data_IF_439427803037
#
_entry.id   IF_439427803037
#
_cell.length_a   1.000
_cell.length_b   1.000
_cell.length_c   1.000
_cell.angle_alpha   90.00
_cell.angle_beta   90.00
_cell.angle_gamma   90.00
#
_symmetry.space_group_name_H-M   'P 1'
#
loop_
_entity.id
_entity.type
_entity.pdbx_description
1 polymer ?
#
# COMPACT_ATOMS: atom_id res chain seq x y z
N UNK A 1 22.54 16.58 -11.31
CA UNK A 1 21.53 16.39 -11.49
C UNK A 1 20.73 16.12 -10.05
N UNK A 2 19.95 17.07 -9.71
CA UNK A 2 18.64 16.38 -8.40
C UNK A 2 17.79 15.51 -9.58
N UNK A 3 17.28 15.17 -8.70
CA UNK A 3 16.09 13.75 -8.61
C UNK A 3 14.57 14.88 -8.89
N UNK A 4 14.35 14.69 -9.89
CA UNK A 4 12.91 15.35 -10.50
C UNK A 4 11.41 15.29 -9.38
N UNK A 5 12.20 13.53 -8.53
CA UNK A 5 11.14 13.14 -7.96
C UNK A 5 11.70 13.17 -6.28
N UNK A 6 11.14 13.72 -5.30
CA UNK A 6 11.10 13.51 -3.99
C UNK A 6 10.61 12.44 -3.04
N UNK A 7 10.67 12.08 -2.65
CA UNK A 7 10.19 11.01 -1.46
C UNK A 7 10.34 11.44 0.06
N UNK A 8 8.93 11.22 0.51
CA UNK A 8 9.06 11.53 1.92
C UNK A 8 8.37 10.43 2.71
N UNK A 9 8.17 10.17 3.23
CA UNK A 9 7.52 9.26 4.56
C UNK A 9 5.94 10.08 4.18
N UNK A 10 4.74 8.95 4.38
CA UNK A 10 3.31 9.82 4.60
C UNK A 10 3.21 9.82 5.96
N UNK A 11 1.53 11.29 5.85
CA UNK A 11 1.17 11.47 6.71
C UNK A 11 -0.25 10.91 6.84
N UNK A 12 -0.86 11.02 7.75
CA UNK A 12 -2.66 10.34 7.86
C UNK A 12 -2.80 11.14 7.08
N UNK A 13 -3.07 12.42 6.37
CA UNK A 13 -3.72 13.54 5.38
C UNK A 13 -3.61 12.78 3.77
N UNK A 14 -2.20 11.84 3.88
CA UNK A 14 -2.68 11.70 2.52
C UNK A 14 -3.04 10.13 2.34
N UNK A 15 -3.73 9.50 3.54
CA UNK A 15 -4.65 8.58 3.47
C UNK A 15 -5.54 8.52 1.94
N UNK A 16 -5.69 9.48 1.23
CA UNK A 16 -6.96 9.38 -0.05
C UNK A 16 -6.16 9.05 -0.93
N UNK A 17 -4.99 9.64 -1.03
CA UNK A 17 -4.09 9.59 -1.85
C UNK A 17 -3.60 7.62 -1.70
N UNK A 18 -3.18 7.31 -0.73
CA UNK A 18 -2.75 6.20 -0.87
C UNK A 18 -3.87 5.04 -0.95
N UNK A 19 -5.51 5.75 -0.77
CA UNK A 19 -6.58 4.86 -1.17
C UNK A 19 -6.46 4.34 -2.60
N UNK A 20 -6.49 5.88 -3.22
CA UNK A 20 -6.71 6.07 -4.70
C UNK A 20 -5.42 4.81 -5.06
N UNK A 21 -4.24 5.11 -4.83
CA UNK A 21 -2.68 4.61 -5.44
C UNK A 21 -2.90 2.94 -5.20
N UNK A 22 -3.54 2.50 -4.07
CA UNK A 22 -3.74 1.18 -3.89
C UNK A 22 -4.57 0.14 -4.56
N UNK A 23 -6.15 1.26 -4.84
CA UNK A 23 -6.75 0.51 -6.08
C UNK A 23 -6.52 0.51 -7.29
N UNK A 24 -5.66 1.70 -7.36
CA UNK A 24 -4.88 1.55 -8.77
C UNK A 24 -3.96 0.71 -9.10
N UNK A 25 -2.46 0.58 -7.97
CA UNK A 25 -2.06 -0.82 -8.01
C UNK A 25 -2.73 -1.74 -8.13
N UNK A 26 -3.41 -2.64 -7.86
CA UNK A 26 -4.23 -3.57 -7.02
C UNK A 26 -5.35 -3.78 -8.49
N UNK A 27 -5.86 -2.28 -9.55
CA UNK A 27 -6.53 -3.04 -10.87
C UNK A 27 -7.57 -3.49 -10.16
N UNK A 28 -8.36 -2.48 -8.87
CA UNK A 28 -9.49 -2.30 -8.70
C UNK A 28 -10.00 -3.60 -7.32
N UNK A 29 -8.46 -4.81 -7.13
CA UNK A 29 -9.21 -5.57 -5.96
C UNK A 29 -8.89 -4.86 -4.79
N UNK A 30 -8.63 -4.04 -4.25
CA UNK A 30 -8.71 -2.74 -3.12
C UNK A 30 -10.13 -2.54 -2.99
N UNK A 31 -10.23 -1.79 -3.78
CA UNK A 31 -12.27 -1.52 -3.62
C UNK A 31 -12.99 -2.92 -3.49
N UNK A 32 -12.86 -3.80 -4.45
CA UNK A 32 -13.96 -5.01 -4.53
C UNK A 32 -13.39 -5.43 -2.76
N UNK A 33 -12.24 -5.38 -2.24
CA UNK A 33 -12.32 -5.77 -0.98
C UNK A 33 -12.97 -4.93 0.08
N UNK A 34 -12.66 -3.61 -0.19
CA UNK A 34 -13.34 -2.62 0.63
C UNK A 34 -14.65 -2.65 0.56
N UNK A 35 -15.74 -2.98 -0.40
CA UNK A 35 -17.05 -3.02 -0.53
C UNK A 35 -17.71 -3.92 0.14
N UNK A 36 -17.05 -5.36 0.49
CA UNK A 36 -16.96 -6.69 1.34
C UNK A 36 -17.30 -6.02 2.74
N UNK A 37 -16.44 -5.25 3.25
CA UNK A 37 -16.35 -4.92 4.26
C UNK A 37 -17.02 -3.91 5.05
N UNK A 38 -18.23 -3.10 3.58
CA UNK A 38 -19.30 -1.97 4.78
C UNK A 38 -20.36 -2.46 5.60
N UNK A 39 -20.70 -3.61 5.23
CA UNK A 39 -21.53 -4.63 6.00
C UNK A 39 -20.96 -4.28 7.53
N UNK A 40 -19.95 -4.19 7.98
CA UNK A 40 -19.73 -3.59 9.34
C UNK A 40 -18.95 -2.43 10.04
N UNK A 41 -19.75 -1.53 9.08
CA UNK A 41 -19.68 -0.17 9.64
C UNK A 41 -19.02 0.95 9.10
N UNK A 42 -18.33 0.76 8.10
CA UNK A 42 -16.87 1.29 7.80
C UNK A 42 -16.93 2.36 6.54
N UNK A 43 -17.81 3.16 6.98
CA UNK A 43 -18.49 4.28 5.62
C UNK A 43 -19.23 3.98 4.98
N UNK A 44 -19.67 5.06 3.62
CA UNK A 44 -20.64 4.57 3.08
C UNK A 44 -20.20 4.52 1.67
N UNK A 45 -19.06 4.09 1.15
CA UNK A 45 -18.37 3.93 -0.22
C UNK A 45 -17.17 3.13 0.14
N UNK A 46 -16.82 2.16 -1.04
CA UNK A 46 -15.54 1.32 -0.83
C UNK A 46 -14.32 2.01 -0.59
N UNK A 47 -14.54 3.37 -1.56
CA UNK A 47 -13.11 4.14 -0.94
C UNK A 47 -13.01 4.85 -0.07
N UNK A 48 -14.18 5.43 0.95
CA UNK A 48 -14.51 5.89 2.06
C UNK A 48 -13.49 4.62 3.04
N UNK A 49 -14.43 3.50 2.92
CA UNK A 49 -13.72 2.15 4.06
C UNK A 49 -12.05 2.59 3.69
N UNK A 50 -11.24 2.41 2.84
CA UNK A 50 -9.99 2.32 1.97
C UNK A 50 -9.40 3.21 2.93
N UNK A 51 -10.04 5.04 2.69
CA UNK A 51 -9.55 5.34 2.99
C UNK A 51 -9.31 5.83 5.05
N UNK A 52 -10.11 5.11 5.37
CA UNK A 52 -10.53 5.15 6.92
C UNK A 52 -9.49 4.14 7.33
N UNK A 53 -9.52 2.96 6.57
CA UNK A 53 -8.73 1.67 6.90
C UNK A 53 -7.00 2.35 6.81
N UNK A 54 -6.27 2.88 5.48
CA UNK A 54 -5.03 3.29 5.21
C UNK A 54 -4.92 4.55 6.10
N UNK A 55 -5.95 5.49 6.95
CA UNK A 55 -5.50 6.64 7.97
C UNK A 55 -5.48 5.94 9.46
N UNK A 56 -6.00 4.94 9.89
CA UNK A 56 -6.09 4.28 11.13
C UNK A 56 -4.73 3.75 11.09
N UNK A 57 -3.89 3.58 12.66
CA UNK A 57 -3.13 3.52 13.24
C UNK A 57 -2.85 1.41 13.39
N UNK A 58 -4.02 0.92 13.03
CA UNK A 58 -3.96 -0.66 13.45
C UNK A 58 -3.83 -1.68 12.27
N UNK A 59 -2.96 -2.21 12.70
CA UNK A 59 -2.07 -3.37 11.80
C UNK A 59 -1.41 -3.15 11.03
N UNK A 60 -0.92 -3.64 9.90
CA UNK A 60 0.39 -3.42 9.11
C UNK A 60 -0.22 -2.69 7.41
N UNK A 61 0.65 -2.01 6.79
CA UNK A 61 -0.05 -1.56 5.60
C UNK A 61 -0.84 -0.04 5.71
N UNK A 62 -0.57 0.30 6.45
CA UNK A 62 -0.99 1.98 6.86
C UNK A 62 -0.56 2.94 6.34
N UNK A 63 -0.65 4.12 6.57
CA UNK A 63 0.18 5.75 6.25
C UNK A 63 1.32 5.56 7.20
N UNK A 64 1.53 4.88 8.42
CA UNK A 64 2.95 4.80 8.94
C UNK A 64 3.69 3.72 7.87
N UNK A 65 3.43 2.94 7.38
CA UNK A 65 4.51 1.62 6.41
C UNK A 65 3.82 2.03 5.38
N UNK A 66 4.34 3.92 4.72
CA UNK A 66 3.79 4.30 3.06
C UNK A 66 5.00 5.49 2.76
N UNK A 67 5.29 5.41 1.36
CA UNK A 67 6.22 6.51 1.31
C UNK A 67 5.79 7.08 0.01
N UNK A 68 5.72 8.00 -0.31
CA UNK A 68 4.83 9.49 -1.02
C UNK A 68 5.74 9.89 -1.90
N UNK A 69 5.68 9.64 -3.30
CA UNK A 69 6.64 9.69 -4.02
C UNK A 69 5.82 11.35 -4.74
N UNK A 70 6.20 12.66 -4.30
CA UNK A 70 6.21 13.66 -5.41
C UNK A 70 6.82 14.19 -6.47
N UNK A 71 6.26 14.65 -7.45
CA UNK A 71 6.55 15.55 -8.87
C UNK A 71 6.13 16.13 -9.36
N UNK A 72 6.41 17.57 -9.89
CA UNK A 72 5.85 18.25 -10.54
C UNK A 72 4.96 19.55 -9.35
N UNK A 73 5.67 18.89 -8.28
CA UNK A 73 4.30 19.65 -6.70
C UNK A 73 2.90 19.11 -6.55
N UNK A 74 3.42 17.70 -7.06
CA UNK A 74 2.16 16.58 -6.82
C UNK A 74 2.48 15.72 -6.62
N UNK A 75 1.37 14.88 -6.10
CA UNK A 75 1.74 13.01 -5.48
C UNK A 75 1.72 12.53 -6.58
N UNK A 76 2.64 11.50 -7.32
CA UNK A 76 2.93 11.29 -8.18
C UNK A 76 2.80 9.46 -8.17
N UNK A 77 2.80 9.29 -7.01
CA UNK A 77 2.86 8.01 -6.68
C UNK A 77 3.13 7.53 -5.12
N UNK A 78 2.66 6.29 -4.62
CA UNK A 78 3.34 5.85 -3.62
C UNK A 78 3.42 4.17 -3.40
N UNK A 79 4.26 3.82 -2.54
CA UNK A 79 4.43 2.47 -2.21
C UNK A 79 4.13 2.20 -0.68
N UNK A 80 3.70 1.08 -0.25
CA UNK A 80 3.38 0.51 0.93
C UNK A 80 4.06 -0.65 1.48
N UNK A 81 4.87 -0.94 1.95
CA UNK A 81 5.37 -1.99 2.72
C UNK A 81 6.05 -2.52 4.28
N UNK A 82 5.75 -3.17 4.40
CA UNK A 82 6.54 -3.83 6.05
C UNK A 82 6.77 -5.33 5.74
N UNK A 83 7.12 -5.26 6.81
CA UNK A 83 8.23 -6.78 7.38
C UNK A 83 6.81 -7.57 7.79
N UNK A 84 7.17 -9.06 6.85
CA UNK A 84 6.08 -9.83 6.98
C UNK A 84 6.19 -10.82 8.47
N UNK A 85 5.99 -10.58 9.77
CA UNK A 85 6.54 -11.25 10.78
C UNK A 85 5.34 -12.99 11.17
N UNK A 86 6.06 -13.34 12.34
CA UNK A 86 5.50 -15.20 12.34
C UNK A 86 3.52 -15.09 12.38
N UNK A 87 3.18 -14.07 12.99
CA UNK A 87 1.77 -13.90 12.82
C UNK A 87 1.05 -13.51 11.84
N UNK A 88 1.47 -14.02 10.30
CA UNK A 88 0.93 -13.92 9.01
C UNK A 88 0.64 -15.68 8.89
N UNK A 89 1.23 -16.69 9.82
CA UNK A 89 1.08 -18.21 9.72
C UNK A 89 -0.38 -18.37 10.04
N UNK A 90 -0.95 -17.34 11.38
CA UNK A 90 -2.16 -17.60 12.18
C UNK A 90 -3.39 -17.11 10.93
N UNK A 91 -3.01 -16.06 10.18
CA UNK A 91 -4.27 -15.60 9.13
C UNK A 91 -4.76 -16.38 7.77
N UNK A 92 -6.31 -16.53 8.40
CA UNK A 92 -6.46 -17.26 7.73
C UNK A 92 -7.88 -16.79 6.16
N UNK A 93 -7.54 -17.08 5.58
CA UNK A 93 -8.60 -16.26 4.04
C UNK A 93 -9.96 -16.76 4.50
N UNK A 94 -10.33 -15.64 4.84
CA UNK A 94 -12.10 -15.02 4.98
C UNK A 94 -12.49 -15.12 3.72
N UNK A 95 -11.94 -15.12 2.28
CA UNK A 95 -12.23 -15.18 1.02
C UNK A 95 -11.85 -15.83 0.11
N UNK A 96 -12.13 -17.14 -0.60
CA UNK A 96 -11.30 -17.61 -1.79
C UNK A 96 -10.43 -16.75 -2.51
N UNK A 97 -10.85 -15.96 -2.89
CA UNK A 97 -10.10 -14.89 -3.67
C UNK A 97 -8.63 -14.58 -2.85
N UNK A 98 -8.46 -14.48 -1.60
CA UNK A 98 -7.56 -14.08 -0.72
C UNK A 98 -6.38 -14.78 -1.03
N UNK A 99 -7.04 -16.34 -0.68
CA UNK A 99 -6.24 -17.74 -0.39
C UNK A 99 -4.81 -17.91 -0.91
N UNK A 100 -4.38 -17.69 -2.35
CA UNK A 100 -3.46 -17.54 -2.97
C UNK A 100 -2.20 -16.49 -2.38
N UNK A 101 -3.03 -15.29 -1.72
CA UNK A 101 -1.71 -14.20 -1.78
C UNK A 101 -1.48 -14.70 -0.50
N UNK A 102 -1.99 -14.85 0.61
CA UNK A 102 -2.20 -15.55 1.84
C UNK A 102 -0.83 -16.67 1.95
N UNK A 103 -1.31 -17.58 1.35
CA UNK A 103 -0.14 -18.85 1.14
C UNK A 103 1.17 -18.29 0.70
N UNK A 104 1.51 -17.68 -0.17
CA UNK A 104 2.64 -16.91 -0.65
C UNK A 104 3.03 -16.06 0.60
N UNK A 105 2.42 -15.64 1.42
CA UNK A 105 3.18 -14.44 2.37
C UNK A 105 3.62 -15.89 3.22
N UNK A 106 3.11 -16.40 3.52
CA UNK A 106 2.99 -17.74 4.65
C UNK A 106 4.61 -17.82 4.10
N UNK A 107 4.95 -18.36 3.12
CA UNK A 107 6.61 -19.05 2.76
C UNK A 107 7.55 -18.11 2.81
N UNK A 108 7.30 -16.36 2.67
CA UNK A 108 8.14 -15.23 3.13
C UNK A 108 8.30 -15.01 4.37
N UNK A 109 8.09 -15.59 5.67
CA UNK A 109 8.06 -14.75 6.78
C UNK A 109 9.31 -14.83 7.01
N UNK A 110 9.66 -12.98 7.53
CA UNK A 110 10.70 -12.66 7.78
C UNK A 110 10.91 -11.37 6.53
N UNK A 111 10.63 -11.81 5.07
CA UNK A 111 10.62 -10.88 4.05
C UNK A 111 10.26 -9.04 4.56
N UNK A 112 10.67 -8.07 3.69
CA UNK A 112 9.82 -7.28 3.73
C UNK A 112 8.78 -7.45 2.41
N UNK A 113 7.49 -6.93 3.05
CA UNK A 113 6.44 -7.31 1.91
C UNK A 113 5.72 -6.17 1.08
N UNK A 114 5.84 -6.02 -0.04
CA UNK A 114 5.76 -4.55 -0.71
C UNK A 114 4.01 -4.77 -1.23
N UNK A 115 2.98 -4.40 -0.17
CA UNK A 115 1.75 -4.30 -0.49
C UNK A 115 1.06 -3.61 -1.67
N UNK A 116 1.72 -2.14 -1.84
CA UNK A 116 1.29 -1.38 -2.79
C UNK A 116 2.55 -1.02 -3.59
N UNK A 117 2.66 -0.48 -4.77
CA UNK A 117 3.10 0.26 -5.64
C UNK A 117 2.72 0.50 -6.80
N UNK A 118 2.16 2.27 -6.57
CA UNK A 118 0.84 2.36 -7.76
C UNK A 118 1.93 3.83 -7.75
N UNK A 119 1.68 4.50 -9.57
CA UNK A 119 2.25 5.75 -9.67
C UNK A 119 1.22 5.85 -10.60
N UNK A 120 0.50 7.16 -10.87
CA UNK A 120 0.00 7.91 -11.41
C UNK A 120 -0.12 7.78 -12.84
N UNK A 121 -1.28 7.04 -13.84
CA UNK A 121 -1.35 6.39 -15.25
C UNK A 121 -0.04 8.27 -16.11
N UNK A 122 -0.66 9.60 -15.67
CA UNK A 122 0.05 10.70 -16.85
C UNK A 122 0.85 10.58 -15.81
N UNK A 123 1.73 9.93 -14.87
CA UNK A 123 3.22 10.04 -14.53
C UNK A 123 3.95 8.85 -14.79
N UNK A 124 3.59 7.80 -15.59
CA UNK A 124 4.36 6.32 -15.25
C UNK A 124 5.52 7.02 -16.94
N UNK A 125 6.07 5.97 -16.71
CA UNK A 125 7.55 6.00 -17.54
C UNK A 125 9.12 6.71 -17.74
N UNK A 126 8.71 7.66 -16.38
CA UNK A 126 10.05 8.86 -16.19
C UNK A 126 10.83 7.84 -14.54
N UNK A 127 10.43 6.81 -14.09
CA UNK A 127 11.57 6.18 -13.09
C UNK A 127 11.11 6.40 -11.86
N UNK A 128 10.25 6.59 -11.51
CA UNK A 128 9.19 7.21 -10.16
C UNK A 128 9.06 5.84 -9.51
N UNK A 129 8.44 4.78 -9.89
CA UNK A 129 8.23 3.20 -9.60
C UNK A 129 9.47 2.50 -9.39
N UNK A 130 10.70 3.06 -9.89
CA UNK A 130 11.87 2.22 -9.62
C UNK A 130 12.12 3.23 -8.33
N UNK A 131 12.44 4.22 -8.09
CA UNK A 131 12.56 5.31 -7.07
C UNK A 131 12.02 4.65 -5.65
N UNK A 132 10.95 4.54 -6.09
CA UNK A 132 9.80 3.76 -4.92
C UNK A 132 10.16 2.66 -4.35
N UNK A 133 10.28 1.75 -5.32
CA UNK A 133 11.10 0.24 -4.85
C UNK A 133 12.11 0.25 -4.37
N UNK A 134 13.31 1.16 -5.05
CA UNK A 134 14.60 1.00 -4.13
C UNK A 134 14.44 1.63 -2.44
N UNK A 135 13.59 2.66 -2.19
CA UNK A 135 13.08 3.17 -1.08
C UNK A 135 12.78 1.79 -0.24
N UNK A 136 11.47 1.36 -0.73
CA UNK A 136 11.08 0.29 0.05
C UNK A 136 11.85 -1.07 0.75
N UNK A 137 12.87 -1.63 -0.86
CA UNK A 137 14.31 -2.28 -0.41
C UNK A 137 15.05 -1.76 0.62
N UNK A 138 15.46 -0.73 0.74
CA UNK A 138 16.37 -0.05 1.62
C UNK A 138 15.79 -0.40 3.22
N UNK A 139 14.57 -0.44 3.14
CA UNK A 139 14.07 -0.47 4.76
C UNK A 139 14.15 -1.72 4.81
N UNK A 140 14.09 -3.12 4.41
CA UNK A 140 14.04 -4.21 4.81
C UNK A 140 15.31 -4.82 5.91
N UNK A 141 16.31 -3.92 5.77
CA UNK A 141 17.54 -4.05 6.73
C UNK A 141 17.54 -2.89 7.93
N UNK A 142 16.85 -2.01 8.13
CA UNK A 142 16.88 -0.87 9.06
C UNK A 142 16.11 -1.55 10.63
N UNK A 143 16.22 -3.22 10.79
CA UNK A 143 15.72 -3.37 12.10
C UNK A 143 16.66 -3.15 13.38
#
# INVERSE_FOLDING_TARGET
MGSFVSLRSATREDATELALLTDIASHGFASWLWLAELGNGGGDTPMERGRQKLRGDQGHGNWSDAVIAEAYGEIAGAAIGYGLGEGIRNIQADRPALRPVIDLQKMVVGSWFIGTLGVYSHLRGIGIGRRLLKDQTASEGSD
#
